data_IF_912268782322
#
_entry.id   IF_912268782322
#
_cell.length_a   1.000
_cell.length_b   1.000
_cell.length_c   1.000
_cell.angle_alpha   90.00
_cell.angle_beta   90.00
_cell.angle_gamma   90.00
#
_symmetry.space_group_name_H-M   'P 1'
#
loop_
_entity.id
_entity.type
_entity.pdbx_description
1 polymer ?
#
# COMPACT_ATOMS: atom_id res chain seq x y z
N UNK A 1 31.22 24.81 21.21
CA UNK A 1 30.57 24.38 20.51
C UNK A 1 30.55 24.37 18.86
N UNK A 2 30.84 23.64 17.93
CA UNK A 2 31.18 23.69 16.82
C UNK A 2 29.83 23.39 16.36
N UNK A 3 29.82 24.49 15.13
CA UNK A 3 28.57 24.76 14.23
C UNK A 3 28.68 23.42 13.04
N UNK A 4 27.82 22.80 13.21
CA UNK A 4 27.44 21.39 12.24
C UNK A 4 26.85 21.83 11.22
N UNK A 5 27.62 22.22 10.47
CA UNK A 5 27.18 22.56 8.81
C UNK A 5 27.13 21.06 7.88
N UNK A 6 25.46 20.72 7.68
CA UNK A 6 25.34 19.97 7.20
C UNK A 6 25.81 20.06 5.62
N UNK A 7 26.61 19.38 5.33
CA UNK A 7 27.15 19.11 4.18
C UNK A 7 26.22 18.26 3.04
N UNK A 8 25.79 19.68 2.35
CA UNK A 8 24.76 18.62 0.88
C UNK A 8 26.12 18.17 0.24
N UNK A 9 25.65 16.52 0.51
CA UNK A 9 26.52 15.64 -0.24
C UNK A 9 25.37 15.57 -1.89
N UNK A 10 25.87 16.51 -2.44
CA UNK A 10 25.31 16.38 -4.22
C UNK A 10 25.94 15.17 -4.79
N UNK A 11 25.20 13.60 -4.67
CA UNK A 11 25.72 12.81 -5.59
C UNK A 11 25.31 13.09 -6.78
N UNK A 12 26.61 13.33 -7.29
CA UNK A 12 26.56 13.33 -9.04
C UNK A 12 26.88 11.95 -9.87
N UNK A 13 25.83 11.85 -10.72
CA UNK A 13 26.04 10.69 -11.64
C UNK A 13 27.36 10.38 -12.04
N UNK A 14 27.98 9.28 -11.72
CA UNK A 14 29.19 9.11 -12.50
C UNK A 14 28.91 8.59 -13.86
N UNK A 15 29.67 9.92 -14.35
CA UNK A 15 29.19 9.95 -16.07
C UNK A 15 29.67 11.04 -16.90
N UNK A 16 28.69 11.96 -16.50
CA UNK A 16 29.00 13.68 -16.81
C UNK A 16 28.79 14.43 -16.00
N UNK A 17 29.66 15.14 -15.23
CA UNK A 17 29.36 15.84 -14.58
C UNK A 17 28.38 17.32 -14.79
N UNK A 18 27.46 17.50 -13.84
CA UNK A 18 26.75 18.16 -14.19
C UNK A 18 25.02 18.03 -15.18
N UNK A 19 25.20 16.57 -15.26
CA UNK A 19 23.97 16.22 -15.48
C UNK A 19 23.01 15.38 -14.55
N UNK A 20 21.73 16.14 -14.06
CA UNK A 20 20.65 15.56 -12.56
C UNK A 20 19.71 14.57 -13.61
N UNK A 21 19.82 13.12 -13.06
CA UNK A 21 18.98 11.90 -13.53
C UNK A 21 17.68 13.18 -13.63
N UNK A 22 16.84 13.03 -14.49
CA UNK A 22 15.42 13.08 -14.68
C UNK A 22 14.63 11.71 -14.70
N UNK A 23 13.79 11.04 -13.98
CA UNK A 23 12.67 9.86 -14.02
C UNK A 23 11.34 10.65 -13.78
N UNK A 24 10.54 9.92 -15.02
CA UNK A 24 9.22 9.79 -15.15
C UNK A 24 8.84 8.77 -13.98
N UNK A 25 7.35 9.28 -13.52
CA UNK A 25 6.79 8.49 -12.43
C UNK A 25 5.37 8.29 -12.75
N UNK A 26 5.37 6.99 -13.39
CA UNK A 26 3.77 7.54 -13.63
C UNK A 26 2.92 6.44 -13.00
N UNK A 27 1.42 7.38 -12.30
CA UNK A 27 0.53 6.56 -11.56
C UNK A 27 -0.77 7.15 -11.48
N UNK A 28 -1.54 6.46 -11.08
CA UNK A 28 -3.11 6.65 -11.15
C UNK A 28 -3.30 7.71 -10.10
N UNK A 29 -3.36 6.98 -9.10
CA UNK A 29 -2.96 7.68 -7.44
C UNK A 29 -1.93 8.98 -7.02
N UNK A 30 -2.02 10.37 -6.91
CA UNK A 30 -1.56 11.28 -6.09
C UNK A 30 -2.07 12.09 -5.42
N UNK A 31 -1.66 13.09 -4.38
CA UNK A 31 -2.41 13.88 -3.92
C UNK A 31 -3.13 15.03 -5.07
N UNK A 32 -3.67 15.58 -4.47
CA UNK A 32 -4.92 15.05 -3.40
C UNK A 32 -5.55 13.94 -3.73
N UNK A 33 -5.85 13.49 -4.34
CA UNK A 33 -6.55 12.15 -4.53
C UNK A 33 -5.66 10.58 -4.36
N UNK A 34 -6.13 10.17 -3.28
CA UNK A 34 -5.02 8.88 -3.01
C UNK A 34 -6.40 8.05 -2.17
N UNK A 35 -6.33 6.93 -3.48
CA UNK A 35 -7.25 6.05 -2.61
C UNK A 35 -6.37 4.61 -1.99
N UNK A 36 -5.35 4.41 -2.23
CA UNK A 36 -4.69 3.45 -1.95
C UNK A 36 -3.35 3.24 -1.55
N UNK A 37 -2.70 2.19 -0.90
CA UNK A 37 -1.39 1.96 -0.86
C UNK A 37 -0.66 2.42 -1.80
N UNK A 38 -0.62 2.53 -3.04
CA UNK A 38 0.22 2.72 -4.30
C UNK A 38 0.55 4.01 -4.28
N UNK A 39 -1.06 4.95 -4.17
CA UNK A 39 -0.99 6.76 -4.25
C UNK A 39 0.05 7.00 -3.01
N UNK A 40 -0.28 6.19 -1.85
CA UNK A 40 0.68 6.20 -0.66
C UNK A 40 2.20 6.43 -0.64
N UNK A 41 2.47 5.44 -1.50
CA UNK A 41 4.22 4.93 -1.81
C UNK A 41 4.47 6.04 -3.11
N UNK A 42 3.63 6.13 -3.70
CA UNK A 42 4.52 7.48 -5.08
C UNK A 42 4.49 8.59 -3.91
N UNK A 43 3.30 8.94 -3.52
CA UNK A 43 3.72 10.45 -2.80
C UNK A 43 5.06 10.62 -1.89
N UNK A 44 5.27 9.63 -1.46
CA UNK A 44 6.70 9.65 0.07
C UNK A 44 7.55 9.15 -1.39
N UNK A 45 7.46 8.59 -2.26
CA UNK A 45 8.48 7.64 -3.04
C UNK A 45 9.05 8.86 -3.62
N UNK A 46 8.19 9.78 -4.27
CA UNK A 46 8.56 10.83 -5.13
C UNK A 46 8.90 12.32 -4.51
N UNK A 47 8.92 12.17 -3.14
CA UNK A 47 9.25 13.53 -2.16
C UNK A 47 10.94 13.03 -1.84
N UNK A 48 11.35 11.67 -1.80
CA UNK A 48 12.49 11.36 -1.26
C UNK A 48 13.18 11.37 -2.69
N UNK A 49 13.03 10.51 -3.57
CA UNK A 49 13.93 11.05 -5.10
C UNK A 49 13.90 12.05 -5.24
N UNK A 50 12.75 13.31 -4.90
CA UNK A 50 13.12 14.54 -5.19
C UNK A 50 14.42 15.71 -4.75
N UNK A 51 14.89 14.76 -3.68
CA UNK A 51 16.43 15.39 -2.82
C UNK A 51 17.32 14.74 -3.53
N UNK A 52 17.19 14.01 -4.51
CA UNK A 52 18.16 12.71 -4.76
C UNK A 52 18.65 12.67 -6.81
N UNK A 53 17.17 13.30 -7.39
CA UNK A 53 17.02 13.37 -8.36
C UNK A 53 16.38 14.38 -9.17
N UNK A 54 15.69 14.29 -10.27
CA UNK A 54 14.84 14.76 -10.83
C UNK A 54 13.62 14.43 -10.83
N UNK A 55 12.29 15.02 -10.27
CA UNK A 55 11.38 13.87 -10.46
C UNK A 55 10.35 14.72 -11.28
N UNK A 56 9.64 13.81 -12.11
CA UNK A 56 8.62 14.22 -12.80
C UNK A 56 7.22 13.24 -12.46
N UNK A 57 6.18 13.53 -11.75
CA UNK A 57 4.86 12.90 -11.78
C UNK A 57 4.00 12.59 -12.91
N UNK A 58 4.06 11.90 -13.38
CA UNK A 58 2.57 11.86 -14.01
C UNK A 58 2.03 10.86 -13.40
N UNK A 59 0.21 11.81 -13.22
CA UNK A 59 -0.77 10.98 -12.12
C UNK A 59 -2.15 11.55 -12.98
N UNK A 60 -3.49 10.67 -12.32
CA UNK A 60 -4.75 11.08 -13.50
C UNK A 60 -4.64 12.35 -12.29
N UNK A 61 -5.86 13.29 -13.38
CA UNK A 61 -6.49 14.45 -12.73
C UNK A 61 -6.31 15.95 -13.26
N UNK A 62 -6.45 17.15 -12.98
CA UNK A 62 -6.17 18.08 -12.98
C UNK A 62 -4.48 18.80 -12.34
N UNK A 63 -4.53 18.23 -11.44
CA UNK A 63 -3.27 18.32 -10.51
C UNK A 63 -2.00 18.73 -11.24
N UNK A 64 -1.34 20.50 -11.22
CA UNK A 64 0.10 20.36 -11.25
C UNK A 64 0.86 21.03 -9.97
N UNK A 65 2.13 21.16 -10.30
CA UNK A 65 3.06 21.83 -9.36
C UNK A 65 4.24 21.38 -9.20
N UNK A 66 5.40 22.34 -9.07
CA UNK A 66 6.50 22.74 -9.32
C UNK A 66 7.32 22.98 -8.03
N UNK A 67 8.08 22.11 -7.52
CA UNK A 67 8.56 22.48 -6.22
C UNK A 67 9.65 22.00 -5.89
N UNK A 68 10.67 22.56 -6.19
CA UNK A 68 12.39 22.31 -6.46
C UNK A 68 12.56 21.42 -7.51
N UNK A 69 12.95 19.81 -7.24
CA UNK A 69 13.33 19.41 -8.23
C UNK A 69 11.59 17.75 -8.43
N UNK A 70 10.94 18.15 -8.06
CA UNK A 70 9.66 17.82 -8.06
C UNK A 70 8.65 18.22 -8.73
N UNK A 71 7.94 17.90 -9.85
CA UNK A 71 7.32 17.87 -11.18
C UNK A 71 5.82 17.51 -11.33
N UNK A 72 5.05 18.17 -10.90
CA UNK A 72 3.39 16.89 -11.17
C UNK A 72 3.17 17.33 -12.14
N UNK A 73 2.21 16.87 -12.84
CA UNK A 73 1.44 16.44 -14.26
C UNK A 73 0.72 16.01 -14.03
N UNK A 74 -1.21 16.25 -13.61
CA UNK A 74 -2.10 15.54 -13.90
C UNK A 74 -2.29 15.65 -15.34
N UNK A 75 -3.20 14.28 -15.45
CA UNK A 75 -3.44 13.99 -16.91
C UNK A 75 -5.02 13.61 -16.64
N UNK A 76 -5.71 13.97 -17.76
CA UNK A 76 -7.13 13.42 -17.70
C UNK A 76 -7.77 12.92 -19.15
N UNK A 77 -8.51 11.87 -18.92
CA UNK A 77 -8.24 11.20 -20.79
C UNK A 77 -9.58 12.26 -21.71
N UNK A 78 -8.74 12.02 -22.34
CA UNK A 78 -9.40 12.72 -24.22
C UNK A 78 -10.88 12.21 -23.89
N UNK A 79 -11.79 13.04 -23.83
CA UNK A 79 -13.32 13.20 -24.23
C UNK A 79 -13.71 12.30 -25.44
N UNK A 80 -12.72 12.43 -26.30
CA UNK A 80 -12.82 12.09 -27.89
C UNK A 80 -12.78 10.13 -27.75
N UNK A 81 -11.93 10.20 -26.87
CA UNK A 81 -11.60 8.01 -26.98
C UNK A 81 -12.28 7.88 -25.68
N UNK A 82 -12.92 8.43 -24.55
CA UNK A 82 -13.89 7.83 -23.60
C UNK A 82 -15.39 8.32 -23.42
N UNK A 83 -15.74 9.43 -24.60
CA UNK A 83 -17.06 9.39 -24.55
C UNK A 83 -17.95 8.23 -25.16
N UNK A 84 -19.19 7.49 -24.66
CA UNK A 84 -19.96 6.96 -24.59
C UNK A 84 -19.67 5.60 -24.09
N UNK A 85 -18.65 5.18 -23.62
CA UNK A 85 -17.83 4.15 -22.67
C UNK A 85 -19.16 3.70 -21.93
N UNK A 86 -19.64 2.38 -21.78
CA UNK A 86 -20.44 1.73 -20.75
C UNK A 86 -19.74 1.77 -19.46
N UNK A 87 -20.38 2.11 -18.50
CA UNK A 87 -19.59 1.93 -17.18
C UNK A 87 -18.93 1.21 -16.47
N UNK A 88 -18.98 -0.52 -17.01
CA UNK A 88 -18.36 -1.22 -16.42
C UNK A 88 -16.80 -1.00 -17.52
N UNK A 89 -16.89 -0.99 -18.38
CA UNK A 89 -15.49 -0.69 -19.10
C UNK A 89 -14.81 0.82 -18.89
N UNK A 90 -15.72 1.47 -18.65
CA UNK A 90 -14.78 3.29 -18.70
C UNK A 90 -13.18 3.09 -17.71
N UNK A 91 -12.98 2.16 -16.84
CA UNK A 91 -11.86 2.58 -15.80
C UNK A 91 -11.08 1.83 -17.19
N UNK A 92 -10.99 0.68 -17.87
CA UNK A 92 -10.11 -0.08 -18.88
C UNK A 92 -9.57 1.02 -19.89
N UNK A 93 -10.94 1.69 -20.74
CA UNK A 93 -10.74 2.63 -21.09
C UNK A 93 -10.18 4.13 -21.07
N UNK A 94 -10.59 4.68 -19.92
CA UNK A 94 -9.89 5.68 -19.43
C UNK A 94 -8.11 5.36 -19.36
N UNK A 95 -7.94 4.59 -18.79
CA UNK A 95 -6.62 3.88 -18.32
C UNK A 95 -5.47 3.86 -19.34
N UNK A 96 -6.37 3.24 -20.64
CA UNK A 96 -5.48 3.67 -22.11
C UNK A 96 -5.31 4.62 -22.13
N UNK A 97 -6.35 5.30 -22.41
CA UNK A 97 -6.24 7.05 -22.89
C UNK A 97 -5.36 7.52 -22.29
N UNK A 98 -5.14 7.37 -21.02
CA UNK A 98 -4.08 8.58 -20.24
C UNK A 98 -2.92 7.96 -20.41
N UNK A 99 -2.76 6.51 -20.68
CA UNK A 99 -1.32 5.83 -20.51
C UNK A 99 -0.87 6.66 -22.08
N UNK A 100 -1.64 6.55 -22.91
CA UNK A 100 -1.49 6.89 -24.39
C UNK A 100 -1.02 9.30 -24.28
N UNK A 101 -1.72 9.51 -23.35
CA UNK A 101 -1.62 11.22 -23.41
C UNK A 101 -0.24 11.41 -22.09
N UNK A 102 -0.35 10.18 -21.13
CA UNK A 102 0.86 10.65 -20.62
C UNK A 102 2.51 10.02 -21.24
N UNK A 103 2.21 9.22 -22.29
CA UNK A 103 3.73 8.74 -22.76
C UNK A 103 4.38 9.86 -23.59
N UNK A 104 3.55 11.00 -24.49
CA UNK A 104 3.79 12.08 -25.09
C UNK A 104 5.40 12.60 -24.55
N UNK A 105 5.04 12.97 -23.11
CA UNK A 105 5.84 13.92 -22.77
C UNK A 105 7.07 13.58 -21.97
N UNK A 106 7.38 12.06 -22.08
CA UNK A 106 8.36 11.38 -21.70
C UNK A 106 9.35 11.39 -22.66
N UNK A 107 9.62 11.90 -23.73
CA UNK A 107 11.04 11.75 -24.49
C UNK A 107 12.26 12.23 -23.87
N UNK A 108 11.89 12.56 -22.86
CA UNK A 108 13.17 14.01 -22.21
C UNK A 108 13.96 12.88 -20.75
N UNK A 109 13.04 11.91 -20.72
CA UNK A 109 13.31 11.44 -19.10
C UNK A 109 13.94 9.86 -19.52
N UNK A 110 15.08 9.91 -18.49
CA UNK A 110 16.36 9.28 -18.42
C UNK A 110 15.62 7.55 -18.49
N UNK A 111 14.80 7.30 -17.01
CA UNK A 111 14.18 5.78 -16.41
C UNK A 111 12.62 6.49 -16.70
N UNK A 112 11.59 6.00 -17.00
CA UNK A 112 10.42 5.64 -16.82
C UNK A 112 10.04 4.85 -15.98
N UNK A 113 9.38 4.88 -14.63
CA UNK A 113 8.96 4.15 -13.07
C UNK A 113 7.26 4.36 -13.21
N UNK A 114 6.40 3.04 -13.83
CA UNK A 114 5.43 2.93 -13.56
C UNK A 114 4.95 2.11 -11.84
N UNK A 115 3.78 2.92 -11.90
CA UNK A 115 2.64 1.80 -10.42
C UNK A 115 1.53 1.74 -10.84
N UNK A 116 1.55 0.17 -10.69
CA UNK A 116 0.18 -0.83 -10.86
C UNK A 116 -0.47 -0.89 -12.47
N UNK A 117 -1.17 -1.54 -12.65
CA UNK A 117 -1.61 -1.79 -14.54
C UNK A 117 -2.14 -0.48 -14.95
N UNK A 118 -2.69 0.32 -14.35
CA UNK A 118 -3.34 1.86 -14.57
C UNK A 118 -2.55 2.63 -15.51
N UNK A 119 -1.18 2.52 -15.27
CA UNK A 119 0.12 3.14 -15.49
C UNK A 119 1.39 2.45 -16.40
N UNK A 120 0.95 1.35 -16.36
CA UNK A 120 2.22 -0.09 -16.69
C UNK A 120 2.35 0.53 -18.28
N UNK A 121 0.88 0.76 -19.06
CA UNK A 121 1.33 0.76 -20.51
C UNK A 121 1.95 2.44 -21.46
N UNK A 122 2.13 3.11 -20.44
CA UNK A 122 2.84 4.39 -20.58
C UNK A 122 4.54 3.62 -20.29
N UNK A 123 4.80 3.20 -19.70
CA UNK A 123 6.14 2.55 -19.55
C UNK A 123 6.39 2.16 -20.65
N UNK A 124 5.69 1.17 -21.04
CA UNK A 124 5.82 -0.43 -21.95
C UNK A 124 5.80 1.10 -23.48
N UNK A 125 4.93 1.70 -23.82
CA UNK A 125 5.36 2.43 -25.13
C UNK A 125 5.85 3.26 -24.88
N UNK A 126 6.99 4.22 -23.71
CA UNK A 126 7.65 4.70 -23.65
C UNK A 126 9.27 4.26 -23.51
N UNK A 127 9.22 2.81 -23.51
CA UNK A 127 10.28 1.80 -23.87
C UNK A 127 10.21 1.85 -25.47
N UNK A 128 9.17 1.50 -25.95
CA UNK A 128 9.69 0.90 -27.49
C UNK A 128 9.51 2.40 -28.39
N UNK A 129 9.03 3.11 -27.52
CA UNK A 129 9.14 4.38 -28.34
C UNK A 129 10.33 5.74 -28.11
N UNK A 130 10.76 5.49 -27.41
CA UNK A 130 12.04 6.43 -26.80
C UNK A 130 13.59 5.84 -26.63
N UNK A 131 13.12 4.37 -26.35
CA UNK A 131 14.35 3.66 -26.25
C UNK A 131 14.81 3.64 -24.45
N UNK A 132 14.39 4.32 -23.90
CA UNK A 132 14.10 4.78 -22.19
C UNK A 132 14.06 3.31 -21.36
N UNK A 133 15.06 2.96 -20.14
CA UNK A 133 14.68 1.95 -19.25
C UNK A 133 13.23 2.12 -18.67
N UNK A 134 12.89 1.09 -18.56
CA UNK A 134 11.41 0.81 -18.07
C UNK A 134 11.53 0.16 -16.35
N UNK A 135 10.59 0.65 -15.62
CA UNK A 135 10.99 -0.08 -14.26
C UNK A 135 9.38 -0.16 -13.91
N UNK A 136 8.91 -1.09 -13.06
CA UNK A 136 7.44 -1.24 -13.08
C UNK A 136 7.72 -1.44 -11.61
N UNK A 137 7.15 -1.29 -10.52
CA UNK A 137 6.38 -1.66 -9.08
C UNK A 137 5.40 -2.15 -9.14
N UNK A 138 5.27 -3.45 -8.34
CA UNK A 138 4.21 -4.21 -8.29
C UNK A 138 3.65 -4.30 -6.76
N UNK A 139 2.66 -3.51 -6.85
CA UNK A 139 1.65 -3.03 -5.62
C UNK A 139 0.68 -4.33 -5.19
N UNK A 140 0.47 -4.94 -6.48
CA UNK A 140 -0.38 -6.45 -6.28
C UNK A 140 -0.24 -6.76 -7.62
N UNK A 141 -0.44 -8.18 -7.43
CA UNK A 141 -0.92 -8.78 -8.96
C UNK A 141 -2.45 -9.00 -9.39
N UNK A 142 -3.32 -9.01 -10.60
CA UNK A 142 -4.09 -9.14 -10.98
C UNK A 142 -4.57 -10.77 -10.96
N UNK A 143 -3.68 -11.93 -11.34
CA UNK A 143 -4.05 -13.20 -11.67
C UNK A 143 -4.23 -13.80 -10.02
N UNK A 144 -3.81 -12.84 -8.38
CA UNK A 144 -3.86 -13.53 -7.21
C UNK A 144 -4.97 -12.15 -6.82
N UNK A 145 -6.19 -11.87 -7.73
CA UNK A 145 -7.39 -10.74 -7.22
C UNK A 145 -8.30 -11.17 -7.79
N UNK A 146 -8.63 -12.67 -8.20
CA UNK A 146 -9.83 -13.18 -8.95
C UNK A 146 -11.29 -12.51 -8.31
N UNK A 147 -11.22 -11.95 -6.68
CA UNK A 147 -12.31 -11.36 -6.71
C UNK A 147 -12.31 -9.64 -7.49
N UNK A 148 -11.23 -9.72 -8.29
CA UNK A 148 -11.58 -7.99 -8.90
C UNK A 148 -12.55 -8.36 -10.36
N UNK A 149 -12.33 -9.85 -10.51
CA UNK A 149 -13.90 -9.32 -11.71
C UNK A 149 -15.42 -9.16 -10.99
N UNK A 150 -15.03 -9.06 -10.10
CA UNK A 150 -16.53 -8.71 -9.39
C UNK A 150 -16.47 -7.09 -9.50
N UNK A 151 -15.47 -6.44 -9.31
CA UNK A 151 -15.48 -4.68 -8.94
C UNK A 151 -15.34 -4.86 -10.77
N UNK A 152 -14.71 -5.22 -11.68
CA UNK A 152 -14.47 -4.64 -13.08
C UNK A 152 -14.91 -5.61 -14.54
N UNK A 153 -15.75 -6.22 -13.72
CA UNK A 153 -16.47 -7.41 -15.11
C UNK A 153 -15.17 -7.84 -15.94
N UNK A 154 -15.50 -7.77 -17.01
CA UNK A 154 -14.96 -8.01 -18.51
C UNK A 154 -13.73 -7.21 -18.78
N UNK A 155 -13.96 -5.81 -18.09
CA UNK A 155 -12.54 -4.68 -18.04
C UNK A 155 -11.17 -6.00 -17.14
N UNK A 156 -11.63 -6.82 -16.32
CA UNK A 156 -10.61 -7.70 -15.32
C UNK A 156 -9.19 -8.42 -16.56
N UNK A 157 -9.95 -8.62 -17.93
CA UNK A 157 -9.45 -9.16 -19.34
C UNK A 157 -8.27 -8.46 -19.66
N UNK A 158 -8.83 -7.04 -19.57
CA UNK A 158 -7.90 -5.75 -20.09
C UNK A 158 -6.79 -5.36 -19.13
N UNK A 159 -7.12 -5.45 -17.87
CA UNK A 159 -6.19 -5.20 -16.79
C UNK A 159 -5.08 -6.45 -16.62
N UNK A 160 -5.42 -7.51 -16.75
CA UNK A 160 -4.95 -8.73 -16.71
C UNK A 160 -3.64 -8.90 -17.55
N UNK A 161 -4.37 -8.33 -19.45
CA UNK A 161 -3.60 -8.50 -20.12
C UNK A 161 -2.60 -6.92 -20.02
N UNK A 162 -2.64 -6.06 -19.45
CA UNK A 162 -1.57 -4.79 -19.32
C UNK A 162 -0.80 -5.11 -18.40
N UNK A 163 -1.13 -5.64 -17.52
CA UNK A 163 0.08 -5.95 -16.36
C UNK A 163 1.02 -7.40 -16.87
N UNK A 164 0.53 -7.85 -17.64
CA UNK A 164 1.34 -8.99 -17.76
C UNK A 164 2.33 -8.65 -19.26
N UNK A 165 1.58 -7.75 -19.78
CA UNK A 165 2.48 -7.13 -21.34
C UNK A 165 3.60 -6.51 -20.72
N UNK A 166 3.63 -5.31 -19.46
CA UNK A 166 3.86 -4.57 -19.16
C UNK A 166 5.72 -5.43 -18.15
N UNK A 167 4.69 -6.48 -17.25
CA UNK A 167 5.94 -7.51 -16.21
C UNK A 167 6.73 -7.97 -17.59
N UNK A 168 6.36 -8.66 -18.38
CA UNK A 168 7.18 -9.19 -19.33
C UNK A 168 8.36 -8.15 -20.34
N UNK A 169 7.65 -7.24 -20.36
CA UNK A 169 8.83 -5.91 -21.00
C UNK A 169 9.63 -5.24 -20.15
N UNK A 170 9.14 -5.07 -18.99
CA UNK A 170 9.94 -4.35 -18.31
C UNK A 170 11.78 -4.58 -18.16
N UNK A 171 12.39 -3.73 -17.65
CA UNK A 171 13.89 -3.76 -17.84
C UNK A 171 13.95 -3.97 -16.03
N UNK A 172 13.56 -3.44 -15.13
CA UNK A 172 13.93 -4.03 -14.13
C UNK A 172 12.18 -4.03 -13.74
N UNK A 173 11.53 -4.95 -12.27
CA UNK A 173 10.76 -5.13 -12.00
C UNK A 173 11.15 -5.15 -10.39
N UNK A 174 10.04 -4.14 -9.46
CA UNK A 174 10.47 -4.00 -8.16
C UNK A 174 9.29 -4.58 -7.62
N UNK A 175 9.23 -5.63 -6.62
CA UNK A 175 8.79 -6.39 -6.06
C UNK A 175 8.35 -5.55 -4.41
N UNK A 176 7.18 -5.24 -3.72
CA UNK A 176 7.80 -4.89 -2.34
C UNK A 176 7.68 -5.45 -1.33
N UNK A 177 8.12 -6.86 -1.82
CA UNK A 177 8.37 -8.23 -0.88
C UNK A 177 9.24 -9.14 -1.80
N UNK A 178 9.55 -10.10 -0.78
CA UNK A 178 10.07 -11.28 -0.88
C UNK A 178 8.61 -12.18 -1.23
N UNK A 179 7.32 -12.03 -0.44
CA UNK A 179 6.56 -12.63 -1.12
C UNK A 179 5.95 -11.90 -2.30
N UNK A 180 5.84 -10.33 -2.68
CA UNK A 180 5.44 -10.48 -3.96
C UNK A 180 6.42 -10.65 -5.18
N UNK A 181 7.92 -10.99 -4.81
CA UNK A 181 8.79 -11.74 -5.42
C UNK A 181 8.05 -12.82 -5.99
N UNK A 182 8.09 -14.14 -5.18
CA UNK A 182 7.79 -15.10 -5.55
C UNK A 182 6.68 -14.96 -6.11
N UNK A 183 5.60 -14.68 -5.95
CA UNK A 183 4.11 -14.58 -6.23
C UNK A 183 4.46 -14.07 -7.93
N UNK A 184 5.17 -12.94 -8.66
CA UNK A 184 5.16 -12.61 -9.88
C UNK A 184 6.20 -13.91 -10.53
N UNK A 185 6.97 -14.12 -10.04
CA UNK A 185 7.49 -15.38 -10.51
C UNK A 185 6.51 -16.74 -10.69
N UNK A 186 5.95 -16.91 -9.72
CA UNK A 186 4.97 -17.83 -9.90
C UNK A 186 3.75 -17.78 -10.82
N UNK A 187 3.67 -16.72 -10.94
CA UNK A 187 2.14 -16.14 -11.80
C UNK A 187 2.63 -15.69 -13.20
N UNK A 188 4.43 -14.96 -13.33
CA UNK A 188 4.61 -14.75 -14.70
C UNK A 188 6.12 -15.70 -15.12
N UNK A 189 5.87 -16.92 -15.23
CA UNK A 189 7.43 -18.11 -15.05
C UNK A 189 8.06 -17.43 -16.34
N UNK A 190 7.95 -17.13 -17.31
CA UNK A 190 8.69 -15.90 -18.23
C UNK A 190 9.38 -15.32 -17.89
N UNK A 191 9.38 -14.70 -16.71
CA UNK A 191 9.96 -13.61 -16.34
C UNK A 191 10.94 -13.98 -15.94
N UNK A 192 12.76 -13.27 -16.20
CA UNK A 192 13.80 -13.59 -16.05
C UNK A 192 13.38 -13.11 -14.53
N UNK A 193 14.15 -13.86 -13.19
CA UNK A 193 14.24 -13.67 -11.96
C UNK A 193 15.39 -12.56 -11.40
N UNK A 194 15.98 -12.64 -12.46
CA UNK A 194 17.57 -11.44 -12.10
C UNK A 194 16.93 -9.79 -12.44
N UNK A 195 15.55 -9.93 -13.06
CA UNK A 195 15.12 -8.62 -13.13
C UNK A 195 14.00 -7.81 -12.13
N UNK A 196 13.92 -8.90 -10.94
CA UNK A 196 12.74 -9.24 -10.22
C UNK A 196 13.70 -8.90 -9.11
N UNK A 197 13.20 -7.21 -8.82
CA UNK A 197 14.52 -6.38 -7.09
C UNK A 197 13.35 -6.39 -6.06
N UNK A 198 13.66 -6.53 -5.13
CA UNK A 198 13.41 -6.46 -4.06
C UNK A 198 13.49 -5.08 -3.31
N UNK A 199 12.40 -4.15 -3.15
CA UNK A 199 12.71 -2.85 -2.53
C UNK A 199 11.57 -2.69 -1.75
N UNK A 200 11.14 -2.29 -0.69
CA UNK A 200 10.16 -2.36 0.50
C UNK A 200 9.46 -1.00 0.27
N UNK A 201 8.40 -0.69 0.58
CA UNK A 201 7.68 0.35 0.82
C UNK A 201 8.24 1.04 2.02
N UNK A 202 8.03 2.35 2.27
CA UNK A 202 8.64 3.25 3.52
C UNK A 202 7.67 3.73 4.19
N UNK A 203 8.03 4.48 5.41
CA UNK A 203 6.96 5.04 6.09
C UNK A 203 7.65 6.35 6.63
N UNK A 204 7.07 7.37 6.44
CA UNK A 204 7.20 8.79 7.02
C UNK A 204 7.35 8.81 8.66
N UNK A 205 8.40 8.80 9.13
CA UNK A 205 9.01 8.36 10.91
C UNK A 205 8.75 9.91 11.96
N UNK A 206 8.59 11.22 10.58
CA UNK A 206 8.29 12.45 10.71
C UNK A 206 6.98 12.80 10.67
N UNK A 207 6.22 12.07 10.33
CA UNK A 207 4.53 12.49 9.91
C UNK A 207 3.90 11.38 11.37
N UNK A 208 4.44 9.77 10.91
CA UNK A 208 3.96 8.94 12.60
C UNK A 208 4.52 8.56 12.88
N UNK A 209 4.42 9.90 14.68
CA UNK A 209 4.88 9.33 16.11
C UNK A 209 3.27 9.20 16.55
N UNK A 210 3.89 8.88 18.15
CA UNK A 210 3.23 8.67 19.18
C UNK A 210 2.76 9.44 19.89
N UNK A 211 1.19 9.76 19.57
CA UNK A 211 0.56 10.83 20.46
C UNK A 211 -0.69 10.45 21.79
N UNK A 212 -0.46 11.34 22.73
CA UNK A 212 -1.42 10.80 23.79
C UNK A 212 -2.90 12.17 23.53
N UNK A 213 -3.02 12.27 22.16
CA UNK A 213 -4.20 12.99 21.77
C UNK A 213 -5.38 12.18 21.43
N UNK A 214 -6.33 12.71 21.89
CA UNK A 214 -7.59 11.81 22.00
C UNK A 214 -8.72 12.50 21.14
N UNK A 215 -8.76 13.24 20.24
CA UNK A 215 -9.83 14.30 19.84
C UNK A 215 -10.77 13.50 19.07
N UNK A 216 -9.91 12.88 18.30
CA UNK A 216 -10.31 11.99 17.11
C UNK A 216 -11.75 10.90 18.03
N UNK A 217 -10.66 10.44 18.89
CA UNK A 217 -11.54 9.30 19.62
C UNK A 217 -12.70 9.34 20.26
N UNK A 218 -13.02 10.41 20.59
CA UNK A 218 -13.96 11.88 20.84
C UNK A 218 -15.37 11.41 20.64
N UNK A 219 -14.21 12.48 19.22
CA UNK A 219 -15.24 12.59 18.30
C UNK A 219 -16.13 11.29 17.17
N UNK A 220 -15.26 10.02 17.49
CA UNK A 220 -15.95 9.04 16.78
C UNK A 220 -16.62 8.52 17.70
N UNK A 221 -17.00 8.46 18.91
CA UNK A 221 -17.63 7.84 19.76
C UNK A 221 -16.64 6.50 20.39
N UNK A 222 -15.65 6.54 20.11
CA UNK A 222 -14.61 5.79 21.16
C UNK A 222 -14.80 5.97 22.79
N UNK A 223 -14.72 4.97 23.29
CA UNK A 223 -14.65 5.53 24.68
C UNK A 223 -12.38 5.23 24.60
N UNK A 224 -12.07 6.55 25.32
CA UNK A 224 -10.85 6.61 26.14
C UNK A 224 -10.32 6.06 27.05
N UNK A 225 -11.28 5.57 28.03
CA UNK A 225 -10.73 5.03 29.21
C UNK A 225 -10.86 3.55 29.26
N UNK A 226 -11.55 2.66 28.10
CA UNK A 226 -10.95 1.34 27.59
C UNK A 226 -10.09 1.00 26.56
N UNK A 227 -8.94 -0.31 26.88
CA UNK A 227 -8.24 -0.73 25.96
C UNK A 227 -9.46 -1.09 24.30
N UNK A 228 -8.34 -0.88 23.22
CA UNK A 228 -9.15 -1.39 22.66
C UNK A 228 -8.73 -1.37 20.97
N UNK A 229 -9.20 -2.73 20.54
CA UNK A 229 -8.49 -3.16 18.94
C UNK A 229 -8.88 -2.30 17.95
N UNK A 230 -8.17 -2.02 17.00
CA UNK A 230 -8.36 -1.27 16.04
C UNK A 230 -7.92 -2.10 14.58
N UNK A 231 -8.73 -1.57 13.86
CA UNK A 231 -8.64 -1.89 12.21
C UNK A 231 -9.09 -0.94 11.63
N UNK A 232 -7.75 -0.68 10.75
CA UNK A 232 -7.73 0.07 9.52
C UNK A 232 -7.68 0.21 8.35
N UNK A 233 -8.48 0.60 7.25
CA UNK A 233 -8.65 -0.12 5.99
C UNK A 233 -9.56 0.15 5.19
N UNK A 234 -10.02 -0.04 3.61
CA UNK A 234 -11.22 -0.43 3.34
C UNK A 234 -11.78 -1.34 3.30
N UNK A 235 -12.86 -1.13 3.08
CA UNK A 235 -13.95 -2.73 3.00
C UNK A 235 -13.61 -3.26 1.90
N UNK A 236 -13.18 -4.33 1.77
CA UNK A 236 -12.53 -4.94 0.90
C UNK A 236 -12.65 -6.33 0.92
N UNK A 237 -12.79 -7.55 0.39
CA UNK A 237 -12.58 -8.74 0.23
C UNK A 237 -11.24 -9.38 0.59
N UNK A 238 -10.47 -8.59 0.58
CA UNK A 238 -9.11 -8.60 0.49
C UNK A 238 -8.19 -8.14 1.79
N UNK A 239 -8.66 -7.32 2.49
CA UNK A 239 -8.81 -6.77 3.83
C UNK A 239 -9.09 -7.09 5.32
N UNK A 240 -9.50 -8.58 4.34
CA UNK A 240 -10.22 -9.43 5.55
C UNK A 240 -10.79 -9.04 6.67
N UNK A 241 -11.49 -7.55 6.73
CA UNK A 241 -12.09 -6.87 7.94
C UNK A 241 -13.50 -7.69 8.38
N UNK A 242 -14.05 -8.41 7.65
CA UNK A 242 -15.42 -9.78 8.16
C UNK A 242 -14.77 -10.65 8.92
N UNK A 243 -13.65 -10.96 8.97
CA UNK A 243 -12.86 -11.83 9.74
C UNK A 243 -12.42 -11.31 11.26
N UNK A 244 -12.37 -10.15 11.61
CA UNK A 244 -12.20 -9.41 12.59
C UNK A 244 -13.98 -9.65 13.03
N UNK A 245 -14.95 -8.67 12.60
CA UNK A 245 -16.28 -8.58 12.64
C UNK A 245 -16.52 -10.32 13.51
N UNK A 246 -16.45 -11.04 12.29
CA UNK A 246 -16.85 -12.80 12.79
C UNK A 246 -15.56 -13.01 14.42
N UNK A 247 -14.42 -12.88 14.39
CA UNK A 247 -13.61 -12.85 15.38
C UNK A 247 -14.34 -12.10 17.01
N UNK A 248 -15.13 -11.58 16.55
CA UNK A 248 -15.75 -10.83 18.03
C UNK A 248 -16.52 -11.40 19.04
N UNK A 249 -17.49 -12.30 18.82
CA UNK A 249 -18.17 -13.47 19.22
C UNK A 249 -17.50 -14.28 20.17
N UNK A 250 -15.76 -14.45 19.69
CA UNK A 250 -14.69 -15.09 20.58
C UNK A 250 -13.94 -14.31 21.38
N UNK A 251 -14.37 -12.88 21.65
CA UNK A 251 -13.47 -11.96 22.80
C UNK A 251 -14.12 -11.85 23.81
N UNK A 252 -13.55 -11.86 24.79
CA UNK A 252 -14.00 -11.50 25.97
C UNK A 252 -15.17 -10.43 25.84
N UNK A 253 -16.02 -10.23 26.78
CA UNK A 253 -17.35 -9.79 26.90
C UNK A 253 -16.97 -8.66 27.45
N UNK A 254 -17.79 -7.08 26.48
CA UNK A 254 -17.22 -5.80 27.01
C UNK A 254 -16.07 -5.35 25.92
N UNK A 255 -15.25 -6.19 25.54
CA UNK A 255 -13.76 -5.71 24.51
C UNK A 255 -14.17 -4.96 23.55
N UNK A 256 -13.79 -3.83 23.65
CA UNK A 256 -13.90 -2.69 22.44
C UNK A 256 -13.64 -2.59 21.35
N UNK A 257 -13.87 -2.99 20.03
CA UNK A 257 -13.16 -3.06 18.66
C UNK A 257 -13.58 -2.02 18.32
N UNK A 258 -12.70 -1.16 17.40
CA UNK A 258 -12.73 0.16 16.88
C UNK A 258 -12.59 -0.36 15.02
N UNK A 259 -13.50 -0.20 14.11
CA UNK A 259 -13.25 -0.05 12.95
C UNK A 259 -13.50 0.69 12.62
N UNK A 260 -12.06 1.56 11.71
CA UNK A 260 -11.92 2.64 10.82
C UNK A 260 -12.17 1.73 9.54
N UNK A 261 -13.57 1.57 9.11
CA UNK A 261 -13.46 1.35 7.50
C UNK A 261 -14.21 1.29 6.64
N UNK A 262 -13.62 2.07 5.67
CA UNK A 262 -14.95 2.85 4.95
C UNK A 262 -14.86 2.59 3.23
N UNK A 263 -15.03 3.30 2.36
CA UNK A 263 -14.98 2.88 1.57
C UNK A 263 -14.84 1.41 0.48
N UNK A 264 -16.56 1.16 0.41
CA UNK A 264 -16.28 -0.49 0.03
C UNK A 264 -15.99 -0.48 -1.37
N UNK A 265 -15.14 -1.74 -2.09
CA UNK A 265 -15.35 -2.18 -3.16
C UNK A 265 -16.90 -2.01 -4.06
N UNK A 266 -18.27 -2.68 -3.41
CA UNK A 266 -19.00 -2.52 -4.29
C UNK A 266 -19.68 -2.14 -3.03
N UNK A 267 -21.56 -2.07 -3.40
CA UNK A 267 -22.56 -1.54 -2.51
C UNK A 267 -23.19 -2.89 -1.75
N UNK A 268 -22.74 -4.37 -2.27
CA UNK A 268 -23.01 -5.63 -2.27
C UNK A 268 -22.52 -6.12 -0.35
N UNK A 269 -20.97 -5.34 -0.73
CA UNK A 269 -19.83 -5.47 0.20
C UNK A 269 -19.87 -4.69 1.82
N UNK A 270 -20.46 -3.20 0.92
CA UNK A 270 -20.97 -2.56 2.37
C UNK A 270 -22.54 -2.96 3.03
N UNK A 271 -22.93 -3.50 2.47
CA UNK A 271 -24.63 -4.62 2.98
C UNK A 271 -24.01 -5.13 4.10
N UNK A 272 -23.53 -6.37 3.38
CA UNK A 272 -23.19 -7.45 4.09
C UNK A 272 -22.13 -6.89 5.27
N UNK A 273 -21.55 -6.06 5.07
CA UNK A 273 -20.26 -5.50 6.28
C UNK A 273 -21.27 -5.18 7.63
N UNK A 274 -22.42 -4.04 6.77
CA UNK A 274 -23.53 -3.60 7.95
C UNK A 274 -24.06 -4.52 8.56
N UNK A 275 -24.54 -5.67 7.98
CA UNK A 275 -25.41 -6.43 8.77
C UNK A 275 -24.36 -7.68 9.52
N UNK A 276 -23.51 -7.91 9.21
CA UNK A 276 -22.33 -8.49 10.03
C UNK A 276 -22.30 -7.88 11.52
N UNK A 277 -21.98 -6.26 11.37
CA UNK A 277 -21.77 -5.84 12.58
C UNK A 277 -22.80 -5.48 13.38
N UNK A 278 -24.39 -5.44 12.79
CA UNK A 278 -25.44 -5.12 13.23
C UNK A 278 -25.61 -6.21 14.35
N UNK A 279 -25.92 -7.55 13.81
CA UNK A 279 -25.72 -9.18 14.11
C UNK A 279 -24.55 -9.03 15.58
N UNK A 280 -23.42 -8.73 15.46
CA UNK A 280 -22.57 -8.52 16.42
C UNK A 280 -23.36 -7.64 17.77
N UNK A 281 -23.49 -6.57 17.36
CA UNK A 281 -24.37 -5.60 18.38
C UNK A 281 -24.98 -6.21 19.19
N UNK A 282 -26.27 -6.85 18.32
CA UNK A 282 -27.58 -7.30 18.59
C UNK A 282 -27.24 -8.24 19.67
N UNK A 283 -25.86 -9.30 19.61
CA UNK A 283 -25.30 -10.12 20.49
C UNK A 283 -24.26 -9.83 21.52
N UNK A 284 -24.26 -8.61 21.56
CA UNK A 284 -23.72 -8.07 22.81
C UNK A 284 -22.84 -7.31 22.71
N UNK A 285 -22.33 -7.68 21.14
CA UNK A 285 -20.38 -6.90 21.18
C UNK A 285 -20.53 -5.99 20.82
N UNK A 286 -19.23 -5.42 21.68
CA UNK A 286 -18.99 -4.16 21.37
C UNK A 286 -18.13 -3.54 20.21
N UNK A 287 -18.96 -2.98 18.93
CA UNK A 287 -17.84 -2.28 18.36
C UNK A 287 -18.31 -1.18 17.95
N UNK A 288 -17.32 -0.44 17.86
CA UNK A 288 -17.40 1.24 17.21
C UNK A 288 -16.62 1.28 15.56
N UNK A 289 -18.17 1.89 14.96
CA UNK A 289 -17.76 1.53 13.81
C UNK A 289 -17.76 3.01 13.12
N UNK A 290 -16.55 3.42 12.50
CA UNK A 290 -16.02 4.42 11.74
C UNK A 290 -16.22 4.13 10.24
N UNK A 291 -17.46 4.77 9.59
CA UNK A 291 -18.26 3.89 8.22
C UNK A 291 -17.39 5.33 6.98
N UNK A 292 -16.40 5.95 7.46
CA UNK A 292 -15.40 6.66 6.08
C UNK A 292 -14.00 6.73 6.44
N UNK A 293 -13.18 7.02 5.45
CA UNK A 293 -11.55 6.98 5.58
C UNK A 293 -11.47 8.24 6.39
N UNK A 294 -10.39 8.53 7.35
CA UNK A 294 -10.19 9.31 8.25
C UNK A 294 -8.85 10.35 7.73
N UNK A 295 -8.78 11.39 8.30
CA UNK A 295 -7.89 12.23 8.27
C UNK A 295 -6.50 11.01 9.14
N UNK A 296 -5.41 11.42 7.86
CA UNK A 296 -4.09 11.05 8.59
C UNK A 296 -3.33 11.42 9.74
N UNK A 297 -3.90 12.83 10.56
CA UNK A 297 -3.94 13.00 11.68
C UNK A 297 -4.69 12.01 12.72
N UNK A 298 -5.77 11.81 12.38
CA UNK A 298 -7.29 11.31 13.19
C UNK A 298 -6.61 9.83 12.93
N UNK A 299 -6.09 9.04 12.33
CA UNK A 299 -5.84 7.72 11.71
C UNK A 299 -4.09 7.56 12.98
N UNK A 300 -3.68 8.85 12.94
CA UNK A 300 -2.20 8.36 13.61
C UNK A 300 -2.59 8.71 15.90
N UNK A 301 -3.55 9.17 16.02
CA UNK A 301 -4.43 9.11 17.01
C UNK A 301 -5.05 7.79 16.93
N UNK A 302 -5.93 7.19 16.26
CA UNK A 302 -6.51 5.75 16.50
C UNK A 302 -5.08 4.97 16.79
N UNK A 303 -4.34 4.74 15.84
CA UNK A 303 -3.08 4.61 15.96
C UNK A 303 -2.42 4.04 17.40
N UNK A 304 -2.00 5.41 17.90
CA UNK A 304 -1.33 5.76 18.77
C UNK A 304 -2.23 5.07 20.43
N UNK A 305 -3.49 5.38 20.52
CA UNK A 305 -3.74 5.06 21.80
C UNK A 305 -5.03 3.86 21.50
N UNK A 306 -4.41 2.87 20.59
CA UNK A 306 -5.08 1.60 20.55
C UNK A 306 -3.90 0.55 21.62
N UNK A 307 -4.62 -0.15 22.15
CA UNK A 307 -4.13 -1.52 22.93
C UNK A 307 -3.39 -2.62 21.81
N UNK A 308 -4.25 -2.53 20.38
CA UNK A 308 -3.47 -3.90 19.99
C UNK A 308 -3.94 -3.00 17.99
N UNK A 309 -3.49 -3.76 17.38
CA UNK A 309 -3.71 -3.01 15.89
C UNK A 309 -4.05 -4.93 15.40
N UNK A 310 -4.64 -4.75 14.42
CA UNK A 310 -5.49 -6.22 14.01
C UNK A 310 -5.12 -5.90 12.13
N UNK A 311 -4.95 -7.25 11.56
CA UNK A 311 -4.62 -6.49 10.23
C UNK A 311 -5.27 -8.23 9.78
N UNK A 312 -6.14 -8.60 9.63
CA UNK A 312 -6.99 -9.85 9.08
C UNK A 312 -6.77 -10.13 7.87
N UNK A 313 -5.91 -9.26 7.07
CA UNK A 313 -5.67 -9.35 5.73
C UNK A 313 -5.76 -10.97 4.98
N UNK A 314 -6.05 -10.97 3.87
CA UNK A 314 -6.28 -12.24 3.03
C UNK A 314 -5.58 -12.78 2.15
N UNK A 315 -4.65 -11.06 1.70
CA UNK A 315 -4.31 -11.13 0.64
C UNK A 315 -3.34 -9.50 0.76
N UNK A 316 -1.94 -9.90 1.47
CA UNK A 316 -1.27 -8.91 1.64
C UNK A 316 -0.04 -8.44 0.90
N UNK A 317 0.73 -8.28 -0.13
CA UNK A 317 1.75 -7.79 -0.56
C UNK A 317 2.59 -7.38 0.04
N UNK A 318 2.71 -5.94 1.24
CA UNK A 318 3.41 -5.66 1.69
C UNK A 318 2.69 -5.33 2.88
N UNK A 319 1.88 -4.85 3.07
CA UNK A 319 1.50 -3.97 4.32
C UNK A 319 1.46 -2.64 5.22
N UNK A 320 1.56 -1.70 3.93
CA UNK A 320 1.64 -0.35 4.70
C UNK A 320 1.15 -0.12 6.57
N UNK A 321 -0.05 -0.17 6.36
CA UNK A 321 -1.33 -0.65 7.38
C UNK A 321 -0.37 -1.07 8.63
N UNK A 322 0.57 -1.71 8.80
CA UNK A 322 1.27 -2.44 9.93
C UNK A 322 2.48 -1.37 10.45
N UNK A 323 3.06 -1.00 9.25
CA UNK A 323 3.77 0.18 9.41
C UNK A 323 3.37 1.32 10.15
N UNK A 324 2.62 1.71 9.58
CA UNK A 324 1.52 2.99 10.39
C UNK A 324 1.24 2.35 11.93
N UNK A 325 1.12 1.21 12.10
CA UNK A 325 0.33 0.66 13.79
C UNK A 325 2.02 1.08 14.41
N UNK A 326 2.86 0.74 13.96
CA UNK A 326 4.11 0.09 14.61
C UNK A 326 4.77 1.63 14.85
N UNK A 327 5.11 2.28 13.39
CA UNK A 327 5.26 3.34 13.69
C UNK A 327 4.54 4.25 15.39
N UNK A 328 4.05 4.21 14.95
CA UNK A 328 2.94 4.87 16.58
C UNK A 328 3.13 4.01 17.59
N UNK A 329 3.46 2.85 17.66
CA UNK A 329 4.18 2.22 18.85
C UNK A 329 3.07 1.03 19.12
N UNK A 330 2.37 1.04 18.28
CA UNK A 330 1.30 -0.30 18.54
C UNK A 330 1.77 -1.93 18.29
N UNK A 331 1.65 -2.83 18.77
CA UNK A 331 1.49 -4.38 18.73
C UNK A 331 0.76 -4.54 17.77
N UNK A 332 0.88 -5.65 16.58
CA UNK A 332 0.28 -6.15 15.38
C UNK A 332 -0.31 -7.14 15.97
N UNK A 333 -1.93 -7.61 15.57
CA UNK A 333 -1.49 -9.20 15.10
C UNK A 333 -2.29 -9.19 13.79
N UNK A 334 -1.67 -10.10 13.18
CA UNK A 334 -2.20 -9.96 11.83
C UNK A 334 -1.67 -11.74 10.90
N UNK A 335 -2.54 -11.69 9.91
CA UNK A 335 -2.42 -12.89 9.15
C UNK A 335 -1.23 -13.08 8.44
N UNK A 336 -1.19 -14.17 8.87
CA UNK A 336 0.72 -14.61 8.61
C UNK A 336 0.48 -14.82 7.15
N UNK A 337 0.69 -13.59 6.44
CA UNK A 337 0.36 -13.91 4.93
C UNK A 337 1.11 -12.83 3.78
N UNK A 338 1.65 -13.16 2.90
CA UNK A 338 2.30 -12.15 1.98
C UNK A 338 3.43 -11.27 2.41
N UNK A 339 3.53 -10.23 2.05
CA UNK A 339 4.26 -9.34 2.85
C UNK A 339 4.79 -9.14 4.26
N UNK A 340 3.08 -9.34 4.52
CA UNK A 340 3.12 -9.28 6.44
C UNK A 340 4.21 -10.14 6.83
N UNK A 341 4.73 -11.30 6.60
CA UNK A 341 5.78 -11.35 7.25
C UNK A 341 7.02 -11.15 7.33
N UNK A 342 7.58 -10.15 6.28
CA UNK A 342 8.62 -9.87 6.53
C UNK A 342 8.29 -8.12 6.95
N UNK A 343 7.20 -7.55 7.59
CA UNK A 343 7.15 -6.47 8.43
C UNK A 343 6.52 -7.10 9.85
N UNK A 344 6.29 -7.79 10.07
CA UNK A 344 5.73 -8.18 11.45
C UNK A 344 6.68 -9.23 12.03
N UNK A 345 7.33 -9.30 12.96
CA UNK A 345 8.43 -10.49 13.91
C UNK A 345 7.11 -10.74 14.77
N UNK A 346 6.91 -12.11 14.38
CA UNK A 346 6.46 -12.75 15.62
C UNK A 346 7.11 -13.06 16.83
N UNK A 347 5.87 -12.57 17.60
CA UNK A 347 5.91 -12.70 19.18
C UNK A 347 7.40 -11.74 19.41
N UNK A 348 7.58 -11.24 18.81
CA UNK A 348 8.87 -9.39 18.98
C UNK A 348 8.01 -8.30 19.00
N UNK A 349 7.09 -7.89 17.84
CA UNK A 349 6.75 -6.70 17.21
C UNK A 349 5.12 -6.92 17.02
N UNK A 350 4.79 -8.58 17.55
CA UNK A 350 3.06 -8.99 17.56
C UNK A 350 3.05 -10.04 17.68
N UNK A 351 1.80 -10.46 17.09
CA UNK A 351 1.63 -11.93 16.33
C UNK A 351 1.06 -12.22 15.28
N UNK A 352 1.73 -13.50 14.84
CA UNK A 352 1.19 -14.05 13.63
C UNK A 352 0.27 -15.07 13.90
N UNK A 353 -1.08 -14.68 12.97
CA UNK A 353 -1.86 -15.68 13.20
C UNK A 353 -2.26 -16.73 11.55
N UNK A 354 -1.98 -17.98 11.88
CA UNK A 354 -1.85 -18.70 10.82
C UNK A 354 -2.83 -18.80 9.95
N UNK A 355 -2.47 -19.10 8.51
CA UNK A 355 -3.21 -18.21 7.31
C UNK A 355 -3.41 -19.56 6.35
N UNK A 356 -4.75 -20.03 6.78
CA UNK A 356 -4.61 -21.65 5.59
C UNK A 356 -5.41 -21.45 4.21
N UNK A 357 -5.19 -20.41 2.69
CA UNK A 357 -5.91 -20.02 1.94
C UNK A 357 -6.85 -21.18 1.16
N UNK A 358 -7.73 -21.20 1.17
CA UNK A 358 -8.31 -22.49 0.41
C UNK A 358 -7.76 -22.09 -1.59
N UNK A 359 -7.47 -23.21 -2.23
CA UNK A 359 -6.75 -22.90 -3.88
C UNK A 359 -7.52 -22.44 -4.66
N UNK A 360 -8.63 -22.50 -4.80
CA UNK A 360 -9.60 -21.35 -5.45
C UNK A 360 -9.74 -20.18 -5.57
N UNK A 361 -10.22 -20.25 -3.86
CA UNK A 361 -11.12 -18.45 -3.65
C UNK A 361 -10.36 -17.30 -2.61
N UNK A 362 -9.11 -18.38 -2.44
CA UNK A 362 -7.89 -17.44 -1.63
C UNK A 362 -8.33 -17.42 -0.51
N UNK A 363 -9.53 -17.42 -0.09
CA UNK A 363 -9.85 -17.11 1.23
C UNK A 363 -9.60 -18.24 2.46
N UNK A 364 -9.37 -18.12 3.94
CA UNK A 364 -9.10 -19.08 4.46
C UNK A 364 -10.08 -20.53 4.62
N UNK A 365 -9.39 -21.62 4.18
CA UNK A 365 -10.12 -22.53 4.29
C UNK A 365 -11.14 -22.97 5.55
N UNK A 366 -11.27 -22.66 6.65
CA UNK A 366 -11.85 -22.36 7.79
C UNK A 366 -12.06 -21.19 8.46
N UNK A 367 -12.73 -20.25 7.90
CA UNK A 367 -13.19 -18.93 8.66
C UNK A 367 -13.51 -19.07 10.07
N UNK A 368 -14.24 -19.72 10.14
CA UNK A 368 -14.53 -19.71 11.77
C UNK A 368 -13.47 -20.57 12.75
N UNK A 369 -12.44 -20.97 12.13
CA UNK A 369 -11.28 -21.53 12.69
C UNK A 369 -10.41 -20.05 12.70
N UNK A 370 -10.04 -19.54 11.49
CA UNK A 370 -9.27 -18.21 11.83
C UNK A 370 -9.69 -17.24 12.54
N UNK A 371 -11.05 -16.60 12.74
CA UNK A 371 -11.53 -15.85 13.77
C UNK A 371 -11.37 -16.32 14.91
N UNK A 372 -11.54 -17.41 15.29
CA UNK A 372 -10.99 -17.85 16.90
C UNK A 372 -9.45 -17.71 17.05
N UNK A 373 -9.06 -17.71 16.32
CA UNK A 373 -7.18 -17.92 16.26
C UNK A 373 -6.90 -16.59 16.30
N UNK A 374 -7.73 -15.60 15.72
CA UNK A 374 -7.67 -13.85 15.47
C UNK A 374 -8.21 -14.09 16.91
N UNK A 375 -9.15 -14.09 17.63
CA UNK A 375 -9.98 -13.57 18.70
C UNK A 375 -8.64 -14.23 19.72
N UNK A 376 -8.22 -15.23 19.65
CA UNK A 376 -7.48 -15.62 20.55
C UNK A 376 -5.88 -15.09 21.33
N UNK A 377 -5.20 -14.52 19.98
CA UNK A 377 -4.18 -13.50 19.39
C UNK A 377 -4.52 -11.99 20.64
N UNK A 378 -5.67 -11.56 19.94
CA UNK A 378 -6.17 -10.48 20.32
C UNK A 378 -6.76 -10.34 22.07
N UNK A 379 -6.99 -11.41 22.37
CA UNK A 379 -6.88 -11.75 23.92
C UNK A 379 -5.82 -11.68 24.62
N UNK A 380 -5.35 -12.50 24.23
CA UNK A 380 -4.16 -12.35 24.67
C UNK A 380 -2.89 -11.15 24.94
N UNK A 381 -2.91 -10.12 24.03
CA UNK A 381 -2.18 -8.88 24.15
C UNK A 381 -3.05 -7.96 24.83
N UNK A 382 -4.14 -7.86 24.81
CA UNK A 382 -5.19 -7.07 25.58
C UNK A 382 -5.23 -7.34 26.99
N UNK A 383 -4.88 -8.59 27.38
CA UNK A 383 -4.50 -8.86 28.95
C UNK A 383 -3.11 -8.77 29.45
N UNK A 384 -2.62 -8.21 28.70
CA UNK A 384 -1.07 -8.41 28.96
C UNK A 384 -0.88 -7.14 28.43
N UNK A 385 -0.63 -5.38 29.21
CA UNK A 385 -0.32 -4.06 29.14
C UNK A 385 1.30 -4.47 28.82
N UNK A 386 1.89 -4.93 29.52
CA UNK A 386 3.52 -4.98 29.65
C UNK A 386 4.37 -5.57 28.26
N UNK A 387 3.71 -7.01 28.00
CA UNK A 387 4.17 -6.93 26.63
C UNK A 387 3.47 -6.00 25.37
N UNK A 388 1.92 -5.70 25.46
CA UNK A 388 1.96 -4.72 24.43
C UNK A 388 3.15 -3.68 23.92
N UNK A 389 3.18 -2.76 25.33
CA UNK A 389 4.84 -2.38 25.23
C UNK A 389 5.94 -2.66 25.12
N UNK A 390 6.13 -3.73 25.20
CA UNK A 390 7.41 -4.28 24.64
C UNK A 390 7.02 -4.42 23.45
N UNK A 391 5.88 -5.02 22.50
CA UNK A 391 6.12 -5.01 21.47
C UNK A 391 5.90 -3.79 20.43
N UNK A 392 5.35 -3.38 20.68
CA UNK A 392 4.90 -1.49 20.68
C UNK A 392 6.49 -0.75 20.77
N UNK A 393 7.53 -1.02 21.19
CA UNK A 393 8.47 -0.77 21.02
C UNK A 393 9.58 -1.19 20.40
N UNK A 394 9.39 -3.01 20.43
CA UNK A 394 10.47 -3.14 18.94
C UNK A 394 9.62 -3.06 17.53
N UNK A 395 8.06 -3.30 17.46
CA UNK A 395 7.84 -2.35 16.20
C UNK A 395 8.80 -1.41 15.58
N UNK A 396 8.46 0.38 16.56
CA UNK A 396 9.34 1.50 16.36
C UNK A 396 10.22 1.67 16.20
N UNK A 397 11.40 0.89 16.58
CA UNK A 397 12.63 0.27 16.23
C UNK A 397 12.83 -0.56 14.75
N UNK A 398 11.86 -1.57 14.79
CA UNK A 398 11.73 -1.95 13.63
C UNK A 398 11.53 -1.30 12.18
N UNK A 399 11.31 -0.38 12.61
CA UNK A 399 10.78 0.63 11.27
C UNK A 399 11.03 1.89 11.06
N UNK A 400 12.23 2.05 12.05
CA UNK A 400 12.77 2.90 12.42
C UNK A 400 14.49 2.66 11.17
N UNK A 401 14.88 0.84 11.69
CA UNK A 401 15.80 0.94 11.19
C UNK A 401 15.83 0.04 9.89
N UNK A 402 14.91 -0.31 8.99
CA UNK A 402 14.14 -0.88 8.27
C UNK A 402 13.32 -0.05 6.81
N UNK A 403 12.32 0.49 7.42
CA UNK A 403 11.45 1.27 6.37
C UNK A 403 11.80 2.63 6.32
N UNK A 404 12.81 3.34 6.67
CA UNK A 404 12.72 4.71 6.62
C UNK A 404 12.97 4.94 5.08
N UNK A 405 11.81 5.92 4.33
CA UNK A 405 11.68 6.23 3.09
C UNK A 405 13.22 7.01 2.23
N UNK A 406 13.74 7.59 2.96
CA UNK A 406 15.31 8.04 2.47
C UNK A 406 15.94 6.80 2.27
N UNK A 407 15.94 5.35 3.17
CA UNK A 407 16.94 4.25 2.29
C UNK A 407 15.72 3.89 1.37
N UNK A 408 14.87 3.87 1.13
CA UNK A 408 14.15 3.22 0.04
C UNK A 408 14.19 3.90 -1.63
N UNK A 409 14.44 4.81 -1.29
CA UNK A 409 14.41 6.26 -1.86
C UNK A 409 15.82 6.15 -3.01
N UNK A 410 16.80 5.74 -2.16
CA UNK A 410 18.34 5.68 -2.45
C UNK A 410 18.93 4.51 -2.77
N UNK A 411 18.32 3.23 -2.62
CA UNK A 411 17.70 1.62 -3.14
C UNK A 411 17.33 2.07 -4.82
N UNK A 412 16.19 2.76 -4.57
CA UNK A 412 15.70 2.89 -6.06
C UNK A 412 16.25 3.76 -6.72
N UNK A 413 17.25 4.95 -6.91
CA UNK A 413 18.19 5.21 -7.58
C UNK A 413 19.06 4.10 -7.69
N UNK A 414 19.92 3.67 -6.91
CA UNK A 414 20.94 2.44 -7.51
C UNK A 414 20.27 1.61 -8.40
N UNK A 415 18.80 1.23 -8.32
CA UNK A 415 19.00 0.80 -9.54
C UNK A 415 18.73 0.89 -10.93
N UNK A 416 17.63 2.23 -10.49
CA UNK A 416 18.29 3.04 -12.10
C UNK A 416 19.32 3.71 -13.20
N UNK A 417 20.26 4.24 -11.97
CA UNK A 417 21.74 4.15 -12.06
C UNK A 417 22.44 2.88 -12.96
N UNK A 418 22.08 1.57 -12.56
CA UNK A 418 22.30 0.58 -13.20
C UNK A 418 21.42 0.35 -14.58
N UNK A 419 20.31 0.66 -14.42
CA UNK A 419 19.93 0.53 -15.96
C UNK A 419 20.30 1.44 -16.96
N UNK A 420 20.29 2.77 -17.35
CA UNK A 420 20.84 3.69 -17.31
C UNK A 420 22.77 3.35 -18.03
N UNK A 421 23.46 2.69 -17.18
CA UNK A 421 24.72 2.77 -17.58
C UNK A 421 24.74 1.50 -18.73
N UNK A 422 23.50 0.59 -18.57
CA UNK A 422 23.74 -0.50 -19.15
C UNK A 422 23.21 -0.49 -20.75
N UNK A 423 22.61 1.01 -20.76
CA UNK A 423 22.16 1.39 -22.63
C UNK A 423 23.57 2.10 -23.15
N UNK A 424 24.40 2.59 -22.62
CA UNK A 424 25.42 3.28 -22.94
C UNK A 424 26.91 2.09 -23.78
#
# INVERSE_FOLDING_TARGET
MPDVTCSRLAYAVRGIPGVVMRVGLITREYPPQVYGGAGVHVEYLSRELARLIEVEVHCWGTQRSDAGNLHVRGNEPAPEITAGTEAKFKTAVDALALNLAQMKDLAAIDVVHTHTWYASMAGFLAKKLYEIPFVLTTHSLEPLRAWKAEQLGSGYAMSSWMERTAILDADAIIAVSNGTRADILKAYPEVDAAKVHVIYNGIDLAEYQKTSATDALVKYGVDVTAPYVLFVGRITRQKGVMHLVDAVKYLPAGMQVVLCAGAPDTPEIAAEMRAAVEAVRAAGGNIVWIEKMVTKPEAIQLYSNCRVFCCPSVYEPFGIINLEAMACGAPVVASAVGGILEVVVDRETGYLVPFHPDSVTGFPKDGDKFARDLAARLTELMADPARCNKFGQAGRRRVEDTFAWEAIAAQTVELYRGLVKTQK
#
